data_IF_110020974449
#
_entry.id   IF_110020974449
#
_cell.length_a   1.000
_cell.length_b   1.000
_cell.length_c   1.000
_cell.angle_alpha   90.00
_cell.angle_beta   90.00
_cell.angle_gamma   90.00
#
_symmetry.space_group_name_H-M   'P 1'
#
loop_
_entity.id
_entity.type
_entity.pdbx_description
1 polymer ?
#
# COMPACT_ATOMS: atom_id res chain seq x y z
N UNK A 1 -3.16 -6.84 -11.21
CA UNK A 1 -2.32 -6.21 -12.55
C UNK A 1 -2.91 -4.20 -12.72
N UNK A 2 -2.21 -3.77 -12.61
CA UNK A 2 -2.35 -2.41 -12.53
C UNK A 2 -1.72 -1.66 -14.05
N UNK A 3 -2.41 -1.42 -15.14
CA UNK A 3 -2.74 -0.75 -15.96
C UNK A 3 -2.23 -1.89 -17.34
N UNK A 4 -1.19 -2.45 -17.32
CA UNK A 4 -0.42 -3.24 -18.35
C UNK A 4 0.51 -3.88 -18.00
N UNK A 5 0.94 -3.59 -16.37
CA UNK A 5 2.18 -4.49 -15.03
C UNK A 5 1.24 -5.15 -14.72
N UNK A 6 1.90 -5.99 -13.53
CA UNK A 6 1.75 -7.48 -13.20
C UNK A 6 2.80 -6.74 -11.74
N UNK A 7 1.69 -6.92 -10.67
CA UNK A 7 2.60 -6.87 -9.10
C UNK A 7 1.70 -8.29 -8.23
N UNK A 8 2.41 -8.37 -7.57
CA UNK A 8 2.16 -9.65 -6.40
C UNK A 8 1.88 -9.35 -5.20
N UNK A 9 2.20 -8.07 -4.96
CA UNK A 9 2.08 -8.04 -3.05
C UNK A 9 1.54 -6.85 -2.48
N UNK A 10 2.12 -5.47 -3.51
CA UNK A 10 1.91 -4.03 -3.23
C UNK A 10 1.92 -3.36 -4.29
N UNK A 11 0.93 -2.36 -4.30
CA UNK A 11 1.30 -1.13 -5.33
C UNK A 11 0.88 -0.27 -4.08
N UNK A 12 1.80 0.97 -4.66
CA UNK A 12 1.81 2.45 -3.20
C UNK A 12 1.71 3.47 -4.43
N UNK A 13 1.08 4.28 -3.77
CA UNK A 13 0.93 5.72 -4.89
C UNK A 13 0.64 6.81 -3.74
N UNK A 14 1.84 7.52 -3.68
CA UNK A 14 2.28 8.65 -3.03
C UNK A 14 3.31 9.16 -2.85
N UNK A 15 3.56 10.66 -2.74
CA UNK A 15 5.09 11.24 -2.42
C UNK A 15 6.22 10.53 -1.68
N UNK A 16 5.99 9.13 -0.88
CA UNK A 16 6.57 8.14 -0.25
C UNK A 16 6.67 7.45 -1.07
N UNK A 17 6.25 6.78 -1.96
CA UNK A 17 6.47 6.20 -3.20
C UNK A 17 7.53 6.24 -4.18
N UNK A 18 7.85 7.61 -4.21
CA UNK A 18 8.60 8.59 -4.66
C UNK A 18 10.38 8.32 -3.81
N UNK A 19 10.20 8.27 -2.68
CA UNK A 19 11.37 8.68 -1.85
C UNK A 19 11.53 7.45 -1.57
N UNK A 20 10.79 6.39 -1.34
CA UNK A 20 11.57 4.59 -0.82
C UNK A 20 12.03 4.73 -2.66
N UNK A 21 11.81 4.63 -3.69
CA UNK A 21 13.15 4.08 -4.24
C UNK A 21 14.00 5.21 -4.62
N UNK A 22 14.26 6.30 -3.85
CA UNK A 22 15.74 7.09 -3.55
C UNK A 22 16.92 6.44 -2.66
N UNK A 23 15.87 5.44 -2.01
CA UNK A 23 17.25 4.93 -0.53
C UNK A 23 17.98 3.92 -1.09
N UNK A 24 18.92 4.22 -1.33
CA UNK A 24 20.48 2.82 -1.41
C UNK A 24 20.26 1.42 -1.01
N UNK A 25 20.37 0.85 -1.46
CA UNK A 25 20.27 -0.62 -1.00
C UNK A 25 21.50 -0.60 0.53
N UNK A 26 22.20 0.01 0.48
CA UNK A 26 23.15 -0.16 1.43
C UNK A 26 22.86 0.40 2.93
N UNK A 27 21.49 1.16 2.46
CA UNK A 27 21.19 1.94 3.98
C UNK A 27 20.06 1.29 4.80
N UNK A 28 19.50 0.38 3.52
CA UNK A 28 18.60 -0.29 3.60
C UNK A 28 19.37 -1.65 4.94
N UNK A 29 19.87 -2.13 4.68
CA UNK A 29 20.96 -2.93 5.73
C UNK A 29 21.52 -2.53 7.25
N UNK A 30 21.36 -1.39 7.08
CA UNK A 30 21.83 -0.78 8.60
C UNK A 30 21.03 -0.33 9.77
N UNK A 31 19.76 0.08 8.66
CA UNK A 31 19.09 0.95 10.14
C UNK A 31 17.98 0.12 10.32
N UNK A 32 17.78 -0.86 9.52
CA UNK A 32 16.36 -1.92 9.53
C UNK A 32 14.82 -1.13 9.18
N UNK A 33 13.81 -1.89 9.03
CA UNK A 33 12.98 -1.52 8.94
C UNK A 33 12.25 0.07 9.71
N UNK A 34 12.37 0.00 10.72
CA UNK A 34 12.27 1.21 11.36
C UNK A 34 12.34 2.29 10.90
N UNK A 35 13.76 2.39 10.15
CA UNK A 35 14.16 3.87 9.80
C UNK A 35 13.46 3.99 8.25
N UNK A 36 13.41 2.85 7.57
CA UNK A 36 12.35 3.24 6.12
C UNK A 36 11.09 4.05 6.90
N UNK A 37 10.54 3.36 7.81
CA UNK A 37 9.34 4.36 8.45
C UNK A 37 9.50 5.61 8.65
N UNK A 38 10.86 6.08 9.28
CA UNK A 38 10.73 7.35 9.98
C UNK A 38 11.05 8.08 8.84
N UNK A 39 12.02 7.67 7.34
CA UNK A 39 12.50 8.22 6.30
C UNK A 39 11.12 8.47 5.66
N UNK A 40 10.09 7.47 5.20
CA UNK A 40 9.04 7.57 4.66
C UNK A 40 7.94 8.19 5.74
N UNK A 41 7.72 8.65 7.01
CA UNK A 41 6.94 9.30 7.51
C UNK A 41 7.53 11.28 7.36
N UNK A 42 8.68 11.17 6.81
CA UNK A 42 8.92 12.66 6.73
C UNK A 42 8.98 13.01 5.62
N UNK A 43 8.95 12.26 4.56
CA UNK A 43 8.46 12.82 3.33
C UNK A 43 6.73 12.81 3.25
N UNK A 44 5.85 12.05 4.19
CA UNK A 44 4.32 12.47 4.60
C UNK A 44 4.51 13.54 5.13
N UNK A 45 4.70 14.12 6.30
CA UNK A 45 5.03 15.31 6.52
C UNK A 45 5.30 16.59 5.61
N UNK A 46 6.07 16.62 4.59
CA UNK A 46 5.07 17.64 3.63
C UNK A 46 4.14 17.71 3.44
N UNK A 47 4.27 19.08 3.35
CA UNK A 47 2.56 19.53 3.15
C UNK A 47 1.22 19.55 1.64
N UNK A 48 2.05 18.54 0.89
CA UNK A 48 1.60 18.69 -0.26
C UNK A 48 0.76 17.67 -0.52
N UNK A 49 -0.54 17.79 0.21
CA UNK A 49 -1.97 17.06 0.55
C UNK A 49 -2.29 16.56 -1.27
N UNK A 50 -2.66 15.43 -1.47
CA UNK A 50 -2.88 15.05 -2.82
C UNK A 50 -4.33 14.94 -2.55
N UNK A 51 -5.54 15.51 -3.68
CA UNK A 51 -6.39 14.73 -3.94
C UNK A 51 -7.00 13.51 -4.80
N UNK A 52 -7.53 12.18 -4.10
CA UNK A 52 -7.20 10.98 -4.58
C UNK A 52 -8.83 10.66 -4.37
N UNK A 53 -9.00 10.25 -5.85
CA UNK A 53 -10.32 9.67 -5.90
C UNK A 53 -10.55 7.82 -6.37
N UNK A 54 -10.75 7.09 -5.86
CA UNK A 54 -11.01 5.11 -5.56
C UNK A 54 -12.28 5.27 -6.07
N UNK A 55 -12.56 4.80 -7.57
CA UNK A 55 -14.14 4.28 -7.62
C UNK A 55 -13.76 2.76 -7.45
N UNK A 56 -14.78 2.10 -7.21
CA UNK A 56 -14.57 0.64 -6.95
C UNK A 56 -15.85 0.22 -6.87
N UNK A 57 -15.74 -1.30 -7.02
CA UNK A 57 -17.27 -2.12 -7.21
C UNK A 57 -18.37 -1.75 -6.13
N UNK A 58 -18.13 -0.88 -4.96
CA UNK A 58 -19.20 -0.41 -4.03
C UNK A 58 -19.34 0.84 -4.06
N UNK A 59 -18.38 1.52 -4.76
CA UNK A 59 -18.86 3.18 -4.68
C UNK A 59 -17.26 3.68 -5.01
N UNK A 60 -17.54 4.95 -4.40
CA UNK A 60 -16.92 5.84 -4.60
C UNK A 60 -16.16 6.45 -3.30
N UNK A 61 -14.97 6.85 -3.13
CA UNK A 61 -13.99 7.84 -2.08
C UNK A 61 -13.35 8.55 -2.68
N UNK A 62 -13.54 9.99 -2.10
CA UNK A 62 -13.15 10.93 -2.91
C UNK A 62 -12.40 11.93 -1.37
N UNK A 63 -10.92 12.30 -1.35
CA UNK A 63 -10.42 13.31 -0.66
C UNK A 63 -9.16 13.26 -0.46
N UNK A 64 -8.81 14.16 0.15
CA UNK A 64 -7.32 14.19 0.62
C UNK A 64 -6.68 13.41 1.34
N UNK A 65 -5.51 12.86 0.31
CA UNK A 65 -4.44 11.26 1.16
C UNK A 65 -3.40 11.86 0.48
N UNK A 66 -2.02 11.37 1.36
CA UNK A 66 -0.79 11.44 1.49
C UNK A 66 -0.10 9.94 1.05
N UNK A 67 -1.26 8.87 0.90
CA UNK A 67 -0.85 7.53 0.98
C UNK A 67 -1.70 6.75 0.24
N UNK A 68 -1.70 5.56 -0.83
CA UNK A 68 -2.48 5.07 -1.30
C UNK A 68 -2.08 3.25 -1.40
N UNK A 69 -2.10 2.45 -0.62
CA UNK A 69 -1.72 1.49 -0.64
C UNK A 69 -2.35 0.24 -0.80
N UNK A 70 -2.53 -0.19 -2.24
CA UNK A 70 -3.29 -1.88 -2.53
C UNK A 70 -2.77 -2.66 -2.63
N UNK A 71 -2.68 -3.59 -1.48
CA UNK A 71 -2.41 -4.97 -0.66
C UNK A 71 -2.91 -5.87 -1.57
N UNK A 72 -1.87 -7.47 -1.85
CA UNK A 72 -2.61 -8.56 -2.24
C UNK A 72 -2.28 -9.45 -1.11
N UNK A 73 -1.64 -9.34 -0.20
CA UNK A 73 -1.03 -9.97 1.09
C UNK A 73 -1.53 -9.18 2.28
N UNK A 74 -0.73 -10.44 3.48
CA UNK A 74 -0.88 -9.31 4.45
C UNK A 74 0.15 -9.46 4.96
N UNK A 75 1.28 -9.49 3.98
CA UNK A 75 2.65 -8.97 4.36
C UNK A 75 3.61 -8.74 3.39
N UNK A 76 3.87 -6.89 3.88
CA UNK A 76 4.41 -6.09 2.81
C UNK A 76 5.19 -5.27 3.51
N UNK A 77 6.82 -5.18 2.63
CA UNK A 77 8.00 -4.31 3.15
C UNK A 77 8.14 -4.75 4.61
N UNK A 78 8.48 -6.43 4.71
CA UNK A 78 8.56 -6.83 6.29
C UNK A 78 7.58 -6.56 7.38
N UNK A 79 6.84 -6.44 7.15
CA UNK A 79 5.16 -6.07 8.00
C UNK A 79 4.06 -6.97 7.76
N UNK A 80 4.39 -8.06 8.39
CA UNK A 80 3.33 -9.13 8.39
C UNK A 80 2.30 -9.05 8.71
N UNK A 81 1.79 -8.04 8.89
CA UNK A 81 0.14 -7.49 9.82
C UNK A 81 0.02 -6.47 9.52
N UNK A 82 0.08 -5.88 7.57
CA UNK A 82 -0.18 -4.65 7.10
C UNK A 82 -1.67 -5.11 7.12
N UNK A 83 -2.32 -6.08 6.24
CA UNK A 83 -3.34 -6.30 6.09
C UNK A 83 -4.12 -7.78 6.53
N UNK A 84 -3.86 -8.00 8.05
CA UNK A 84 -4.16 -9.09 8.26
C UNK A 84 -5.28 -10.55 7.60
N UNK A 85 -6.32 -9.28 7.61
CA UNK A 85 -7.08 -10.23 6.97
C UNK A 85 -7.29 -10.54 5.63
N UNK A 86 -6.16 -10.08 4.91
CA UNK A 86 -6.01 -10.31 3.12
C UNK A 86 -5.59 -12.19 2.88
N UNK A 87 -6.17 -12.60 2.34
CA UNK A 87 -5.60 -14.08 2.36
C UNK A 87 -5.47 -14.15 0.64
N UNK A 88 -3.99 -14.42 0.12
CA UNK A 88 -3.85 -14.66 -0.79
C UNK A 88 -4.21 -15.49 -2.11
N UNK A 89 -5.61 -15.89 -2.11
CA UNK A 89 -6.41 -16.09 -2.73
C UNK A 89 -8.02 -16.03 -2.54
N UNK A 90 -8.24 -14.80 -1.51
CA UNK A 90 -9.42 -13.86 -1.37
C UNK A 90 -9.64 -13.88 -2.31
N UNK A 91 -9.17 -13.22 -3.94
CA UNK A 91 -9.76 -12.45 -4.84
C UNK A 91 -9.51 -11.15 -5.02
N UNK A 92 -9.60 -10.33 -3.72
CA UNK A 92 -9.86 -9.30 -3.04
C UNK A 92 -8.51 -8.12 -3.42
N UNK A 93 -8.86 -6.79 -3.57
CA UNK A 93 -7.61 -5.69 -3.53
C UNK A 93 -8.36 -5.18 -2.00
N UNK A 94 -7.16 -4.96 -1.70
CA UNK A 94 -7.10 -4.06 0.06
C UNK A 94 -6.34 -2.63 -0.63
N UNK A 95 -7.29 -2.14 -0.76
CA UNK A 95 -6.96 -0.77 -0.38
C UNK A 95 -7.07 -0.11 0.65
N UNK A 96 -5.68 0.72 1.18
CA UNK A 96 -6.07 1.39 2.36
C UNK A 96 -5.56 2.92 1.65
N UNK A 97 -6.39 3.59 1.80
CA UNK A 97 -6.54 5.37 1.94
C UNK A 97 -5.92 6.17 3.20
N UNK A 98 -4.55 6.54 3.28
CA UNK A 98 -3.73 7.01 4.29
C UNK A 98 -4.14 8.81 3.85
N UNK A 99 -4.81 9.27 5.04
CA UNK A 99 -5.80 10.86 4.90
C UNK A 99 -4.58 11.76 5.02
N UNK A 100 -4.33 12.62 4.85
CA UNK A 100 -3.46 14.21 5.66
C UNK A 100 -3.50 13.89 7.25
N UNK A 101 -2.86 13.86 7.77
CA UNK A 101 -2.45 14.01 9.33
C UNK A 101 -1.43 14.14 9.77
N UNK A 102 -1.47 15.20 10.97
CA UNK A 102 -0.33 15.97 11.73
C UNK A 102 0.06 14.24 12.30
N UNK A 103 2.04 14.68 12.84
CA UNK A 103 3.33 13.68 13.15
C UNK A 103 2.03 13.18 14.32
N UNK A 104 1.47 13.28 15.37
CA UNK A 104 0.56 12.20 16.04
C UNK A 104 -0.20 10.95 15.66
N UNK A 105 -0.55 11.66 14.56
CA UNK A 105 -1.71 10.81 14.21
C UNK A 105 -0.56 9.38 13.10
N UNK A 106 0.19 10.31 12.63
CA UNK A 106 1.55 9.10 11.58
C UNK A 106 2.00 8.27 12.99
N UNK A 107 2.69 8.58 14.28
CA UNK A 107 3.12 7.63 15.05
C UNK A 107 1.99 6.68 15.08
N UNK A 108 0.82 6.70 15.70
CA UNK A 108 -0.29 6.35 15.90
C UNK A 108 -0.56 4.98 15.10
N UNK A 109 -0.34 5.58 13.54
CA UNK A 109 -0.84 4.43 12.80
C UNK A 109 0.16 3.68 12.08
N UNK A 110 1.94 3.87 12.64
CA UNK A 110 3.07 3.19 12.83
C UNK A 110 2.95 2.17 14.22
N UNK A 111 2.43 2.07 15.33
CA UNK A 111 1.81 1.28 16.31
C UNK A 111 0.76 0.70 15.67
N UNK A 112 -0.21 1.17 14.86
CA UNK A 112 -0.91 0.16 14.45
C UNK A 112 -1.09 -0.58 13.23
N UNK A 113 0.26 -0.58 12.42
CA UNK A 113 1.08 -1.27 11.39
C UNK A 113 1.33 -2.71 12.34
N UNK A 114 2.38 -2.19 12.97
CA UNK A 114 2.54 -3.30 13.70
C UNK A 114 1.75 -4.19 15.14
N UNK A 115 1.18 -3.80 15.38
CA UNK A 115 -0.60 -4.11 15.83
C UNK A 115 -1.16 -5.23 14.99
N UNK A 116 -0.90 -4.97 13.38
CA UNK A 116 -1.82 -5.24 12.71
C UNK A 116 -3.86 -4.82 13.03
N UNK A 117 -3.58 -3.89 13.19
CA UNK A 117 -5.08 -2.49 13.67
C UNK A 117 -4.80 -0.97 12.83
N UNK A 118 -4.27 -1.55 11.59
CA UNK A 118 -4.18 0.11 10.36
C UNK A 118 -5.69 0.31 10.29
N UNK A 119 -6.38 -1.03 10.13
CA UNK A 119 -7.66 -0.77 9.50
C UNK A 119 -8.70 -0.09 10.29
N UNK A 120 -8.66 -0.34 11.70
CA UNK A 120 -8.82 0.66 12.75
C UNK A 120 -9.15 2.04 13.17
N UNK A 121 -7.35 2.83 12.24
CA UNK A 121 -7.33 3.56 12.52
C UNK A 121 -8.18 4.96 11.92
N UNK A 122 -8.93 5.64 12.66
CA UNK A 122 -9.40 6.79 12.10
C UNK A 122 -8.88 7.44 10.48
N UNK A 123 -7.57 7.73 10.73
CA UNK A 123 -7.21 8.11 9.51
C UNK A 123 -6.95 7.32 8.13
N UNK A 124 -7.15 6.05 8.35
CA UNK A 124 -7.33 5.15 7.43
C UNK A 124 -8.61 5.06 6.99
N UNK A 125 -8.53 5.06 5.60
CA UNK A 125 -10.39 4.10 4.83
C UNK A 125 -9.69 2.66 4.28
N UNK A 126 -9.99 2.17 4.59
CA UNK A 126 -9.67 0.62 3.82
C UNK A 126 -10.90 0.03 3.20
N UNK A 127 -10.75 -0.25 2.10
CA UNK A 127 -11.89 -0.81 0.81
C UNK A 127 -11.17 -2.04 0.26
N UNK A 128 -12.73 -3.02 0.33
CA UNK A 128 -12.09 -4.48 -0.39
C UNK A 128 -12.60 -4.32 -1.64
N UNK A 129 -12.09 -4.52 -2.75
CA UNK A 129 -13.11 -4.57 -4.12
C UNK A 129 -11.88 -5.43 -5.21
N UNK A 130 -12.86 -5.99 -6.16
CA UNK A 130 -12.06 -6.81 -7.14
C UNK A 130 -11.39 -5.71 -8.16
N UNK A 131 -11.23 -4.72 -8.26
CA UNK A 131 -11.04 -3.72 -9.45
C UNK A 131 -11.22 -2.53 -8.76
N UNK A 132 -10.24 -1.70 -8.85
CA UNK A 132 -10.38 -0.09 -8.78
C UNK A 132 -9.71 0.89 -9.59
N UNK A 133 -10.46 2.18 -9.58
CA UNK A 133 -9.97 3.24 -10.78
C UNK A 133 -9.52 4.23 -9.81
N UNK A 134 -8.39 4.66 -9.68
CA UNK A 134 -7.75 5.55 -9.13
C UNK A 134 -7.19 6.60 -9.69
N UNK A 135 -7.32 7.86 -9.54
CA UNK A 135 -6.97 8.89 -9.92
C UNK A 135 -6.42 10.04 -8.55
N UNK A 136 -5.72 10.96 -8.90
CA UNK A 136 -4.90 12.16 -8.32
C UNK A 136 -4.73 12.73 -9.07
N UNK A 137 -4.62 14.25 -8.32
CA UNK A 137 -4.40 15.71 -8.78
C UNK A 137 -3.39 15.77 -7.27
N UNK A 138 -2.38 16.54 -7.94
CA UNK A 138 -1.55 15.81 -9.10
C UNK A 138 -1.83 14.79 -9.32
N UNK A 139 -1.15 14.28 -10.74
CA UNK A 139 -1.33 12.82 -11.00
C UNK A 139 0.66 12.42 -10.20
N UNK A 140 0.37 11.12 -9.75
CA UNK A 140 1.71 10.67 -9.15
C UNK A 140 2.25 9.55 -9.99
N UNK A 141 3.34 8.86 -9.79
CA UNK A 141 4.12 7.94 -10.06
C UNK A 141 3.35 6.05 -8.82
N UNK A 142 3.47 5.47 -9.51
CA UNK A 142 2.81 4.16 -8.57
C UNK A 142 4.22 3.28 -7.98
N UNK A 143 4.37 2.99 -7.80
CA UNK A 143 5.34 1.55 -7.36
C UNK A 143 4.91 0.42 -7.08
N UNK A 144 5.12 -0.77 -8.15
CA UNK A 144 4.84 -1.49 -8.10
C UNK A 144 5.52 -3.34 -7.21
N UNK A 145 5.52 -3.59 -5.69
CA UNK A 145 6.46 -4.50 -5.42
C UNK A 145 8.00 -3.97 -5.07
N UNK A 146 7.79 -2.14 -5.36
CA UNK A 146 9.47 -2.07 -4.91
C UNK A 146 9.59 -1.37 -5.85
N UNK A 147 9.50 -1.25 -7.52
CA UNK A 147 9.85 -1.00 -8.55
C UNK A 147 9.11 -0.11 -9.50
N UNK A 148 9.56 0.99 -9.92
CA UNK A 148 8.88 1.96 -10.38
C UNK A 148 7.40 1.47 -11.64
N UNK A 149 6.57 2.02 -10.94
CA UNK A 149 5.44 1.32 -12.18
C UNK A 149 5.32 2.16 -13.21
N UNK A 150 3.64 2.63 -12.60
CA UNK A 150 2.96 3.62 -13.39
C UNK A 150 2.37 4.88 -12.62
N UNK A 151 1.74 5.49 -13.86
CA UNK A 151 1.21 7.23 -13.44
C UNK A 151 -0.27 6.80 -13.11
N UNK A 152 -0.56 7.31 -12.20
CA UNK A 152 -2.40 7.83 -11.92
C UNK A 152 -3.21 8.36 -13.20
N UNK A 153 -3.94 8.85 -13.64
CA UNK A 153 -4.95 7.57 -13.30
C UNK A 153 -4.51 6.21 -13.44
N UNK A 154 -4.71 5.25 -12.64
CA UNK A 154 -4.68 3.94 -13.29
C UNK A 154 -5.63 2.85 -13.12
N UNK A 155 -6.03 1.88 -13.30
CA UNK A 155 -7.13 0.74 -13.37
C UNK A 155 -6.06 -0.49 -12.79
N UNK A 156 -6.45 -0.86 -11.84
CA UNK A 156 -6.24 -1.87 -10.61
C UNK A 156 -7.39 -3.45 -10.65
N UNK A 157 -6.65 -4.32 -10.99
CA UNK A 157 -7.46 -5.58 -10.72
C UNK A 157 -7.20 -6.56 -10.30
N UNK A 158 -7.94 -7.81 -9.12
CA UNK A 158 -6.70 -8.90 -8.98
C UNK A 158 -7.32 -10.04 -9.85
N UNK A 159 -6.32 -10.44 -10.06
CA UNK A 159 -6.41 -12.20 -10.94
C UNK A 159 -6.59 -13.17 -10.52
N UNK A 160 -7.64 -13.57 -9.98
CA UNK A 160 -7.59 -14.67 -8.83
C UNK A 160 -7.58 -15.82 -9.36
N UNK A 161 -6.40 -16.60 -8.78
CA UNK A 161 -5.64 -17.87 -8.89
C UNK A 161 -5.11 -18.09 -10.01
N UNK A 162 -4.81 -16.75 -10.93
CA UNK A 162 -3.82 -16.84 -12.28
C UNK A 162 -2.41 -17.25 -12.02
N UNK A 163 -1.90 -17.03 -10.27
CA UNK A 163 -0.32 -17.82 -9.92
C UNK A 163 -0.49 -19.47 -9.57
N UNK A 164 -0.06 -19.89 -9.69
CA UNK A 164 0.27 -21.17 -9.08
C UNK A 164 1.49 -21.25 -8.39
N UNK A 165 1.55 -21.59 -6.51
CA UNK A 165 2.54 -21.46 -6.47
C UNK A 165 3.00 -22.99 -5.80
N UNK A 166 4.52 -23.90 -5.63
CA UNK A 166 4.34 -24.36 -5.47
C UNK A 166 5.19 -25.01 -3.71
N UNK A 167 4.02 -25.24 -2.74
CA UNK A 167 4.36 -24.92 -1.17
C UNK A 167 5.01 -26.22 -1.14
N UNK A 168 6.10 -26.65 -0.24
CA UNK A 168 6.79 -27.85 0.14
C UNK A 168 4.94 -28.31 1.15
N UNK A 169 5.32 -29.93 0.88
CA UNK A 169 4.27 -30.58 1.79
C UNK A 169 4.72 -30.81 2.89
N UNK A 170 3.93 -30.21 4.14
CA UNK A 170 3.93 -29.83 5.26
C UNK A 170 4.17 -31.51 6.35
N UNK A 171 4.88 -32.20 6.38
CA UNK A 171 5.28 -33.06 6.48
C UNK A 171 4.57 -33.04 8.25
N UNK A 172 3.15 -33.73 8.57
CA UNK A 172 2.82 -33.56 10.08
C UNK A 172 3.70 -35.04 10.62
N UNK A 173 4.41 -34.16 11.38
CA UNK A 173 4.74 -35.12 12.52
C UNK A 173 4.21 -35.23 14.08
#
# INVERSE_FOLDING_TARGET
>A
KAADKYFMNILAIGQVAESVSLVSAEQKTKLGTLAYLIEGFKALTSKDETQVHVQHDHGTWEGEAVLVLVALTNSVGGFEKLAPKAETDDGLLHVFVVKSAGLPAFMRMGTAVLLGKLEEDPDVVMIKTEKAHIKTNPELSCNLDGDEGCHTPIDVQVLKGHLNVLIPMRNER
#
